data_IF_232437112123
#
_entry.id   IF_232437112123
#
_cell.length_a   1.000
_cell.length_b   1.000
_cell.length_c   1.000
_cell.angle_alpha   90.00
_cell.angle_beta   90.00
_cell.angle_gamma   90.00
#
_symmetry.space_group_name_H-M   'P 1'
#
loop_
_entity.id
_entity.type
_entity.pdbx_description
1 polymer ?
#
# COMPACT_ATOMS: atom_id res chain seq x y z
N UNK A 1 -64.78 -32.19 10.82
CA UNK A 1 -63.81 -30.96 11.52
C UNK A 1 -63.05 -30.45 11.02
N UNK A 2 -62.98 -29.20 10.52
CA UNK A 2 -63.41 -28.16 11.57
C UNK A 2 -62.74 -28.00 13.29
N UNK A 3 -62.27 -26.80 13.65
CA UNK A 3 -62.00 -25.42 12.83
C UNK A 3 -60.29 -24.98 12.76
N UNK A 4 -60.28 -24.10 12.28
CA UNK A 4 -59.82 -22.33 12.03
C UNK A 4 -60.28 -21.75 13.49
N UNK A 5 -59.56 -20.66 13.91
CA UNK A 5 -59.64 -19.49 14.56
C UNK A 5 -58.65 -18.07 14.53
N UNK A 6 -58.34 -17.44 13.88
CA UNK A 6 -57.51 -16.04 14.14
C UNK A 6 -58.77 -14.72 14.14
N UNK A 7 -58.29 -13.89 14.61
CA UNK A 7 -57.17 -13.27 15.59
C UNK A 7 -57.92 -12.40 16.49
N UNK A 8 -57.02 -11.87 17.18
CA UNK A 8 -57.45 -10.43 18.13
C UNK A 8 -56.06 -9.58 18.66
N UNK A 9 -55.70 -8.27 18.65
CA UNK A 9 -56.26 -6.86 18.51
C UNK A 9 -56.36 -6.41 20.46
N UNK A 10 -55.87 -5.83 20.56
CA UNK A 10 -55.69 -4.13 21.51
C UNK A 10 -55.48 -3.10 20.34
N UNK A 11 -56.11 -2.41 20.19
CA UNK A 11 -56.68 -1.07 20.79
C UNK A 11 -55.86 -0.37 22.05
N UNK A 12 -55.52 0.92 21.43
CA UNK A 12 -56.66 2.06 20.96
C UNK A 12 -55.67 3.54 20.83
N UNK A 13 -55.53 5.13 20.43
CA UNK A 13 -56.74 5.69 19.27
C UNK A 13 -55.38 6.40 18.79
N UNK A 14 -56.06 7.01 17.67
CA UNK A 14 -56.66 7.74 17.03
C UNK A 14 -57.04 9.39 17.70
N UNK A 15 -56.91 10.00 16.17
CA UNK A 15 -57.16 11.26 15.69
C UNK A 15 -56.57 12.79 16.70
N UNK A 16 -56.29 13.93 15.81
CA UNK A 16 -56.76 14.44 14.59
C UNK A 16 -55.47 15.72 14.46
N UNK A 17 -55.52 16.37 13.83
CA UNK A 17 -55.31 17.98 13.10
C UNK A 17 -55.75 18.73 14.25
N UNK A 18 -54.31 19.97 14.30
CA UNK A 18 -55.08 21.41 14.13
C UNK A 18 -53.83 22.23 13.41
N UNK A 19 -54.08 22.96 12.56
CA UNK A 19 -53.84 24.31 12.26
C UNK A 19 -53.72 25.71 13.03
N UNK A 20 -52.81 26.57 13.74
CA UNK A 20 -52.90 28.02 13.29
C UNK A 20 -51.73 28.69 13.32
N UNK A 21 -52.05 29.67 13.23
CA UNK A 21 -51.28 31.02 13.20
C UNK A 21 -51.09 31.68 14.46
N UNK A 22 -50.29 32.47 15.23
CA UNK A 22 -49.86 34.03 15.74
C UNK A 22 -48.87 34.22 17.15
N UNK A 23 -47.79 34.24 17.05
CA UNK A 23 -47.90 35.40 16.61
C UNK A 23 -47.64 37.12 17.60
N UNK A 24 -47.12 37.09 18.92
CA UNK A 24 -47.02 38.86 19.88
C UNK A 24 -45.51 38.61 19.85
N UNK A 25 -45.45 40.37 19.33
CA UNK A 25 -44.67 41.41 20.32
C UNK A 25 -42.97 41.51 20.65
N UNK A 26 -42.48 41.49 19.45
CA UNK A 26 -41.30 43.06 19.78
C UNK A 26 -40.95 43.39 20.84
N UNK A 27 -39.80 43.88 21.14
CA UNK A 27 -39.35 45.20 21.93
C UNK A 27 -38.69 45.63 21.81
N UNK A 28 -38.39 46.92 21.62
CA UNK A 28 -37.96 48.44 20.51
C UNK A 28 -36.37 48.25 21.27
N UNK A 29 -35.59 48.89 20.39
CA UNK A 29 -34.55 49.84 20.97
C UNK A 29 -34.23 50.90 19.78
N UNK A 30 -34.20 51.89 19.66
CA UNK A 30 -34.31 52.97 19.03
C UNK A 30 -32.89 52.93 17.75
N UNK A 31 -33.18 53.36 16.47
CA UNK A 31 -32.12 53.12 15.64
C UNK A 31 -31.25 54.74 15.28
N UNK A 32 -30.03 54.33 15.04
CA UNK A 32 -29.79 56.06 14.68
C UNK A 32 -28.90 55.90 13.15
N UNK A 33 -29.02 57.16 11.86
CA UNK A 33 -29.89 57.16 10.85
C UNK A 33 -27.85 58.05 10.91
N UNK A 34 -27.20 57.48 10.50
CA UNK A 34 -25.99 58.81 9.79
C UNK A 34 -25.92 58.23 8.45
N UNK A 35 -25.45 59.39 7.59
CA UNK A 35 -25.27 59.85 6.03
C UNK A 35 -24.31 59.54 5.09
N UNK A 36 -23.91 59.28 4.42
CA UNK A 36 -22.69 59.05 3.15
C UNK A 36 -21.94 58.20 3.69
N UNK A 37 -21.53 57.78 2.11
CA UNK A 37 -20.47 57.58 0.87
C UNK A 37 -19.27 57.41 1.58
N UNK A 38 -18.24 56.50 0.58
CA UNK A 38 -17.12 56.22 0.80
C UNK A 38 -16.20 56.18 1.06
N UNK A 39 -16.45 54.78 1.83
CA UNK A 39 -15.54 53.31 2.32
C UNK A 39 -15.25 52.29 1.91
N UNK A 40 -16.01 52.13 0.69
CA UNK A 40 -15.52 51.35 -0.05
C UNK A 40 -14.35 50.74 -1.12
N UNK A 41 -13.46 51.30 -1.31
CA UNK A 41 -12.44 51.38 -1.66
C UNK A 41 -10.68 51.08 -1.03
N UNK A 42 -11.44 51.19 0.27
CA UNK A 42 -9.90 50.86 1.05
C UNK A 42 -9.73 49.83 1.35
N UNK A 43 -10.66 48.94 1.39
CA UNK A 43 -10.40 47.25 1.64
C UNK A 43 -9.74 46.50 0.78
N UNK A 44 -9.73 46.88 -0.49
CA UNK A 44 -9.49 46.05 -1.40
C UNK A 44 -7.89 46.02 -1.98
N UNK A 45 -6.98 47.50 -1.33
CA UNK A 45 -5.51 47.55 -1.80
C UNK A 45 -4.82 46.69 -0.91
N UNK A 46 -5.36 46.88 0.57
CA UNK A 46 -5.00 46.29 1.92
C UNK A 46 -4.96 44.92 2.23
N UNK A 47 -5.63 44.02 1.06
CA UNK A 47 -6.31 42.47 1.09
C UNK A 47 -4.65 42.04 -0.17
N UNK A 48 -4.47 42.70 -1.15
CA UNK A 48 -3.73 42.62 -1.76
C UNK A 48 -2.73 42.47 -1.78
N UNK A 49 -2.21 43.47 -0.76
CA UNK A 49 -0.41 43.16 -0.36
C UNK A 49 0.02 42.35 0.69
N UNK A 50 -1.17 41.38 1.40
CA UNK A 50 -1.12 40.29 2.32
C UNK A 50 -0.94 38.90 1.51
N UNK A 51 -1.16 39.26 0.13
CA UNK A 51 -1.49 37.39 -0.46
C UNK A 51 0.45 37.64 -1.73
N UNK A 52 1.36 37.96 -1.10
CA UNK A 52 2.88 38.30 -1.34
C UNK A 52 3.48 37.82 -0.42
N UNK A 53 3.89 37.96 0.99
CA UNK A 53 4.62 37.44 1.71
C UNK A 53 4.77 36.14 3.05
N UNK A 54 3.71 35.59 2.65
CA UNK A 54 3.64 34.40 3.04
C UNK A 54 3.18 32.85 2.26
N UNK A 55 3.40 33.07 1.20
CA UNK A 55 4.12 32.25 0.69
C UNK A 55 5.29 31.38 0.21
N UNK A 56 6.26 32.07 0.32
CA UNK A 56 7.78 31.71 0.74
C UNK A 56 7.92 30.38 1.85
N UNK A 57 6.93 29.17 1.68
CA UNK A 57 6.90 28.17 2.95
C UNK A 57 8.41 27.29 2.46
N UNK A 58 9.62 27.98 3.39
CA UNK A 58 10.79 27.01 3.53
C UNK A 58 10.10 25.77 3.51
N UNK A 59 10.73 25.15 2.42
CA UNK A 59 11.03 23.52 2.61
C UNK A 59 11.98 23.52 4.29
N UNK A 60 11.19 22.23 4.80
CA UNK A 60 12.89 22.25 5.95
C UNK A 60 13.57 21.07 4.89
N UNK A 61 15.09 21.32 5.02
CA UNK A 61 15.98 20.71 4.39
C UNK A 61 16.03 19.06 4.78
N UNK A 62 15.97 18.26 4.14
CA UNK A 62 15.21 17.05 4.45
C UNK A 62 13.74 16.44 4.89
N UNK A 63 12.83 17.41 4.27
CA UNK A 63 11.46 16.37 4.70
C UNK A 63 11.09 16.39 2.83
N UNK A 64 11.19 15.36 1.74
CA UNK A 64 11.03 15.06 0.33
C UNK A 64 9.79 14.91 -0.02
N UNK A 65 8.71 14.83 1.15
CA UNK A 65 7.50 14.49 1.08
C UNK A 65 7.13 13.58 0.18
N UNK A 66 8.00 12.27 0.09
CA UNK A 66 7.51 10.79 -0.54
C UNK A 66 6.13 10.23 -0.31
N UNK A 67 5.08 9.61 -0.95
CA UNK A 67 3.57 9.11 -0.47
C UNK A 67 3.66 8.14 -1.29
N UNK A 68 3.23 7.04 -1.05
CA UNK A 68 2.56 5.63 -1.80
C UNK A 68 1.28 6.14 -1.77
N UNK A 69 0.57 6.14 -2.96
CA UNK A 69 -0.24 6.19 -3.23
C UNK A 69 -0.77 4.65 -4.42
N UNK A 70 -2.02 3.77 -3.59
CA UNK A 70 -1.92 2.39 -4.19
C UNK A 70 -3.23 2.57 -5.59
N UNK A 71 -2.85 2.33 -6.93
CA UNK A 71 -4.00 2.54 -7.70
C UNK A 71 -4.64 1.00 -7.21
N UNK A 72 -5.94 0.89 -7.03
CA UNK A 72 -6.53 -0.20 -7.61
C UNK A 72 -7.30 -0.53 -8.58
N UNK A 73 -7.64 -1.93 -9.01
CA UNK A 73 -8.52 -2.22 -9.98
C UNK A 73 -8.75 -3.51 -10.40
N UNK A 74 -9.24 -4.31 -10.76
CA UNK A 74 -9.98 -5.56 -11.27
C UNK A 74 -9.70 -5.79 -12.15
N UNK A 75 -9.38 -7.07 -12.97
CA UNK A 75 -8.60 -7.81 -13.90
C UNK A 75 -10.57 -7.86 -14.73
N UNK A 76 -10.32 -8.47 -15.99
CA UNK A 76 -11.70 -8.86 -16.53
C UNK A 76 -12.72 -9.83 -15.67
N UNK A 77 -11.17 -10.58 -14.31
CA UNK A 77 -12.49 -12.02 -13.97
C UNK A 77 -12.58 -11.80 -13.02
N UNK A 78 -12.37 -10.26 -12.64
CA UNK A 78 -12.95 -9.53 -10.87
C UNK A 78 -11.71 -9.93 -9.83
N UNK A 79 -10.75 -9.84 -10.46
CA UNK A 79 -9.18 -10.39 -9.29
C UNK A 79 -9.14 -8.78 -9.24
N UNK A 80 -8.81 -8.98 -7.74
CA UNK A 80 -8.07 -7.56 -7.00
C UNK A 80 -6.51 -7.01 -7.70
N UNK A 81 -6.07 -6.34 -8.16
CA UNK A 81 -4.92 -5.67 -8.64
C UNK A 81 -4.48 -4.15 -7.94
N UNK A 82 -3.69 -4.33 -7.09
CA UNK A 82 -3.31 -3.17 -6.58
C UNK A 82 -1.42 -2.63 -7.18
N UNK A 83 -1.77 -1.73 -7.47
CA UNK A 83 -0.15 -1.31 -7.79
C UNK A 83 0.22 0.21 -7.41
N UNK A 84 0.81 -0.12 -6.69
CA UNK A 84 1.91 1.45 -6.06
C UNK A 84 2.04 2.58 -6.84
N UNK A 85 1.97 3.52 -6.28
CA UNK A 85 2.71 4.82 -7.08
C UNK A 85 3.59 5.49 -6.21
N UNK A 86 4.80 5.60 -6.48
CA UNK A 86 5.63 6.98 -5.38
C UNK A 86 5.35 8.01 -5.74
N UNK A 87 4.83 8.94 -5.42
CA UNK A 87 4.81 10.57 -5.34
C UNK A 87 6.14 11.38 -4.53
N UNK A 88 6.24 12.29 -5.14
CA UNK A 88 6.47 13.56 -4.63
C UNK A 88 6.52 14.88 -4.68
N UNK A 89 6.39 16.33 -3.87
CA UNK A 89 5.93 17.40 -4.14
C UNK A 89 7.37 18.02 -5.04
N UNK A 90 8.12 17.34 -4.66
CA UNK A 90 9.90 18.04 -5.19
C UNK A 90 10.07 17.84 -6.85
N UNK A 91 10.31 17.87 -7.83
CA UNK A 91 10.02 17.63 -9.33
C UNK A 91 11.57 17.45 -9.11
N UNK A 92 12.64 17.51 -8.69
CA UNK A 92 13.94 17.02 -8.49
C UNK A 92 13.68 15.26 -7.93
N UNK A 93 12.98 15.27 -6.60
CA UNK A 93 13.04 13.78 -6.43
C UNK A 93 12.14 13.13 -6.82
N UNK A 94 11.57 13.37 -7.65
CA UNK A 94 10.08 12.70 -8.43
C UNK A 94 11.38 12.38 -9.81
N UNK A 95 12.06 13.03 -10.38
CA UNK A 95 13.08 12.59 -11.56
C UNK A 95 14.01 10.97 -10.81
N UNK A 96 14.15 11.33 -9.90
CA UNK A 96 15.13 10.29 -9.16
C UNK A 96 14.25 8.55 -8.51
N UNK A 97 13.27 9.07 -8.55
CA UNK A 97 11.92 7.96 -8.18
C UNK A 97 11.33 7.30 -9.37
N UNK A 98 11.82 7.74 -10.62
CA UNK A 98 11.70 7.14 -11.33
C UNK A 98 12.10 5.37 -12.18
N UNK A 99 13.23 5.30 -10.97
CA UNK A 99 13.20 3.87 -11.36
C UNK A 99 12.33 2.94 -10.51
N UNK A 100 11.58 3.28 -9.36
CA UNK A 100 10.14 3.04 -8.70
C UNK A 100 9.28 2.96 -9.55
N UNK A 101 8.87 3.87 -10.77
CA UNK A 101 8.26 4.55 -11.50
C UNK A 101 8.32 3.13 -12.61
N UNK A 102 9.44 2.77 -13.30
CA UNK A 102 10.03 1.39 -14.14
C UNK A 102 9.56 0.38 -13.46
N UNK A 103 9.09 -0.06 -12.40
CA UNK A 103 9.02 -1.22 -11.65
C UNK A 103 7.57 -1.36 -11.28
N UNK A 104 6.85 -0.14 -11.22
CA UNK A 104 5.47 -0.09 -11.30
C UNK A 104 4.76 -0.05 -12.61
N UNK A 105 5.52 0.10 -13.43
CA UNK A 105 5.31 0.02 -14.97
C UNK A 105 5.58 -1.30 -15.56
N UNK A 106 6.42 -1.66 -14.44
CA UNK A 106 6.59 -3.33 -15.34
C UNK A 106 5.97 -4.44 -14.53
N UNK A 107 5.23 -4.48 -13.53
CA UNK A 107 3.97 -4.72 -12.89
C UNK A 107 2.94 -4.36 -13.85
N UNK A 108 2.28 -3.13 -13.93
CA UNK A 108 1.38 -3.47 -14.77
C UNK A 108 1.29 -3.64 -15.71
N UNK A 109 2.72 -3.70 -16.84
CA UNK A 109 2.70 -4.55 -17.87
C UNK A 109 2.91 -6.05 -18.04
N UNK A 110 3.02 -6.57 -16.70
CA UNK A 110 2.68 -7.95 -16.28
C UNK A 110 1.55 -8.27 -16.56
N UNK A 111 0.78 -7.63 -15.65
CA UNK A 111 -0.98 -7.81 -15.73
C UNK A 111 -1.55 -7.50 -17.06
N UNK A 112 -1.11 -6.69 -17.68
CA UNK A 112 -1.68 -6.29 -19.26
C UNK A 112 -1.82 -7.69 -20.47
N UNK A 113 -0.05 -8.04 -20.06
CA UNK A 113 0.15 -9.34 -21.19
C UNK A 113 -0.69 -10.81 -20.09
N UNK A 114 -0.83 -10.82 -19.17
CA UNK A 114 -1.37 -12.19 -18.39
C UNK A 114 -3.01 -11.87 -18.99
N UNK A 115 -3.71 -10.73 -18.57
CA UNK A 115 -4.68 -11.26 -19.03
C UNK A 115 -5.33 -10.86 -20.35
N UNK A 116 -4.04 -10.52 -21.16
CA UNK A 116 -3.97 -10.56 -22.90
C UNK A 116 -3.67 -12.23 -23.50
N UNK A 117 -3.42 -13.30 -22.37
CA UNK A 117 -3.61 -14.70 -22.41
C UNK A 117 -4.26 -15.18 -21.87
N UNK A 118 -5.13 -14.91 -21.20
CA UNK A 118 -5.96 -15.55 -20.52
C UNK A 118 -5.53 -15.81 -19.47
N UNK A 119 -4.71 -15.60 -18.52
CA UNK A 119 -4.06 -16.07 -17.56
C UNK A 119 -4.46 -15.64 -16.24
N UNK A 120 -5.40 -16.16 -15.43
CA UNK A 120 -5.65 -15.30 -14.34
C UNK A 120 -4.47 -14.83 -13.42
N UNK A 121 -4.69 -13.69 -13.01
CA UNK A 121 -3.43 -12.62 -11.83
C UNK A 121 -3.90 -12.07 -10.99
N UNK A 122 -3.66 -12.13 -9.95
CA UNK A 122 -4.14 -10.77 -8.83
C UNK A 122 -2.34 -9.97 -8.35
N UNK A 123 -3.05 -9.00 -7.55
CA UNK A 123 -1.52 -8.14 -6.97
C UNK A 123 -2.16 -7.68 -5.99
N UNK A 124 -1.17 -8.41 -4.74
CA UNK A 124 -1.91 -7.11 -3.50
C UNK A 124 -0.32 -6.41 -3.43
N UNK A 125 -0.39 -4.89 -2.54
CA UNK A 125 0.28 -4.08 -2.10
C UNK A 125 0.48 -3.82 -0.20
N UNK A 126 0.98 -4.41 -0.27
CA UNK A 126 1.53 -4.39 1.35
C UNK A 126 2.45 -2.98 1.60
N UNK A 127 1.75 -1.75 2.44
CA UNK A 127 2.61 -0.43 2.65
C UNK A 127 2.66 -0.48 3.71
N UNK A 128 4.13 -0.54 3.95
CA UNK A 128 4.61 -0.37 5.50
C UNK A 128 5.08 1.34 5.91
N UNK A 129 4.55 1.61 6.81
CA UNK A 129 3.95 2.88 7.52
C UNK A 129 5.43 3.37 8.44
N UNK A 130 6.70 3.18 7.26
CA UNK A 130 8.15 3.69 7.78
C UNK A 130 8.34 4.62 6.96
N UNK A 131 8.42 6.23 7.97
CA UNK A 131 8.65 7.40 7.40
C UNK A 131 10.11 7.73 6.91
N UNK A 132 10.71 7.35 7.37
CA UNK A 132 11.97 7.73 6.98
C UNK A 132 12.26 6.87 5.48
N UNK A 133 11.61 5.31 5.27
CA UNK A 133 11.88 4.61 4.28
C UNK A 133 10.51 3.94 3.90
N UNK A 134 9.71 5.10 2.78
CA UNK A 134 8.63 4.42 2.47
C UNK A 134 8.70 3.61 1.82
N UNK A 135 8.01 2.40 2.03
CA UNK A 135 8.29 1.37 1.34
C UNK A 135 6.61 0.42 1.10
N UNK A 136 6.78 -0.44 0.17
CA UNK A 136 5.79 -1.23 -0.42
C UNK A 136 6.11 -2.69 -0.54
N UNK A 137 5.47 -3.83 -0.26
CA UNK A 137 5.90 -5.25 -0.63
C UNK A 137 5.04 -5.33 -1.47
N UNK A 138 4.89 -5.62 -2.55
CA UNK A 138 3.97 -6.59 -3.69
C UNK A 138 4.12 -7.72 -3.82
N UNK A 139 2.97 -8.55 -3.59
CA UNK A 139 2.86 -9.83 -4.34
C UNK A 139 1.85 -10.04 -5.19
N UNK A 140 2.56 -10.96 -6.25
CA UNK A 140 1.09 -10.86 -7.47
C UNK A 140 1.17 -12.99 -7.84
N UNK A 141 -0.06 -13.32 -8.25
CA UNK A 141 0.04 -14.78 -8.58
C UNK A 141 -0.26 -14.62 -9.50
N UNK A 142 0.35 -15.46 -10.40
CA UNK A 142 -0.34 -16.09 -11.74
C UNK A 142 -0.46 -17.60 -11.85
N UNK A 143 -1.82 -17.54 -11.96
CA UNK A 143 -2.55 -19.01 -12.01
C UNK A 143 -2.67 -19.02 -13.91
N UNK A 144 -1.77 -19.89 -14.46
CA UNK A 144 -1.80 -20.53 -15.85
C UNK A 144 -2.20 -21.92 -15.27
N UNK A 145 -3.24 -22.81 -16.56
CA UNK A 145 -4.07 -24.24 -16.27
C UNK A 145 -2.93 -25.22 -15.01
N UNK A 146 -2.41 -25.37 -15.64
CA UNK A 146 -0.59 -26.35 -15.59
C UNK A 146 0.51 -26.00 -14.12
N UNK A 147 0.42 -24.41 -14.21
CA UNK A 147 1.34 -23.53 -12.81
C UNK A 147 1.04 -23.07 -12.46
N UNK A 148 1.19 -22.41 -11.34
CA UNK A 148 1.16 -21.38 -10.08
C UNK A 148 2.19 -21.30 -10.35
N UNK A 149 2.49 -19.63 -10.60
CA UNK A 149 3.48 -18.85 -10.28
C UNK A 149 3.60 -17.94 -9.26
N UNK A 150 4.52 -17.63 -8.05
CA UNK A 150 4.61 -16.62 -7.33
C UNK A 150 5.61 -15.72 -7.40
N UNK A 151 5.38 -14.51 -7.08
CA UNK A 151 6.95 -13.40 -6.95
C UNK A 151 5.95 -12.40 -6.24
N UNK A 152 7.29 -11.84 -5.55
CA UNK A 152 7.53 -10.95 -4.64
C UNK A 152 8.39 -9.21 -5.31
N UNK A 153 7.96 -8.60 -5.15
CA UNK A 153 9.24 -7.16 -4.94
C UNK A 153 9.11 -6.26 -4.08
N UNK A 154 9.65 -5.48 -3.65
CA UNK A 154 10.06 -4.56 -2.81
C UNK A 154 10.36 -3.46 -3.15
N UNK A 155 9.40 -2.65 -3.04
CA UNK A 155 9.77 -0.54 -3.49
C UNK A 155 9.94 0.16 -2.31
N UNK A 156 10.66 0.72 -2.46
CA UNK A 156 11.31 1.49 -1.25
C UNK A 156 11.80 2.23 -2.21
N UNK A 157 11.92 3.80 -0.96
CA UNK A 157 12.78 5.08 -1.17
C UNK A 157 13.31 5.52 0.39
N UNK A 158 14.62 6.00 0.16
CA UNK A 158 15.51 6.72 1.59
C UNK A 158 14.61 8.24 1.21
N UNK A 159 13.83 8.73 2.26
CA UNK A 159 13.34 10.35 2.19
C UNK A 159 14.10 11.16 2.73
N UNK A 160 15.01 10.70 2.67
CA UNK A 160 16.24 11.76 3.12
C UNK A 160 16.91 12.24 2.02
N UNK A 161 17.38 11.46 1.14
CA UNK A 161 18.21 11.81 -0.30
C UNK A 161 17.52 11.99 -1.66
N UNK A 162 15.80 10.54 -1.29
CA UNK A 162 14.89 11.36 -2.72
C UNK A 162 15.82 10.29 -3.42
N UNK A 163 16.03 9.28 -3.30
CA UNK A 163 16.66 7.85 -4.27
C UNK A 163 15.37 6.57 -3.90
N UNK A 164 15.50 5.95 -5.03
CA UNK A 164 15.09 4.68 -4.28
C UNK A 164 16.21 3.31 -3.50
N UNK A 165 16.12 2.07 -3.10
CA UNK A 165 16.69 1.34 -2.47
C UNK A 165 16.39 0.26 -3.34
N UNK A 166 17.66 -0.25 -3.73
CA UNK A 166 17.64 -1.42 -4.66
C UNK A 166 17.72 -3.14 -3.50
N UNK A 167 17.13 -3.82 -4.49
CA UNK A 167 17.73 -4.99 -3.44
C UNK A 167 18.85 -5.47 -3.49
N UNK A 168 19.74 -4.83 -4.10
CA UNK A 168 21.14 -5.07 -3.96
C UNK A 168 21.65 -3.78 -3.38
N UNK A 169 21.76 -2.96 -2.74
CA UNK A 169 21.67 -1.70 -1.65
C UNK A 169 21.42 -2.32 -0.43
N UNK A 170 20.00 -2.66 -0.33
CA UNK A 170 19.53 -3.87 0.85
C UNK A 170 20.45 -4.68 1.14
N UNK A 171 20.71 -5.62 0.02
CA UNK A 171 21.63 -6.52 1.04
C UNK A 171 23.18 -5.76 0.78
N UNK A 172 23.70 -4.98 0.27
CA UNK A 172 25.15 -4.45 0.80
C UNK A 172 25.06 -3.66 2.24
N UNK A 173 23.79 -3.16 2.44
CA UNK A 173 23.51 -2.31 3.79
C UNK A 173 23.40 -3.68 5.09
N UNK A 174 23.21 -5.12 4.83
CA UNK A 174 23.50 -5.91 5.65
C UNK A 174 24.90 -6.49 5.63
N UNK A 175 25.93 -5.97 4.94
CA UNK A 175 27.20 -6.11 5.24
C UNK A 175 27.07 -7.70 4.31
N UNK A 176 26.36 -8.20 4.07
CA UNK A 176 26.20 -9.87 3.24
C UNK A 176 26.57 -9.57 1.66
N UNK A 177 27.13 -10.48 0.77
CA UNK A 177 27.16 -10.63 -0.08
C UNK A 177 25.93 -11.56 -0.97
N UNK A 178 25.45 -11.39 -1.79
CA UNK A 178 24.65 -13.02 -2.56
C UNK A 178 25.17 -14.15 -1.99
N UNK A 179 26.49 -14.82 -2.23
CA UNK A 179 27.11 -15.90 -2.10
C UNK A 179 26.35 -16.17 -0.24
N UNK A 180 26.72 -15.18 0.56
CA UNK A 180 26.54 -15.49 1.80
C UNK A 180 25.19 -15.48 2.67
N UNK A 181 24.23 -14.33 1.85
CA UNK A 181 23.48 -14.91 1.78
C UNK A 181 22.74 -16.07 1.54
N UNK A 182 22.99 -16.69 0.12
CA UNK A 182 22.82 -17.99 -0.33
C UNK A 182 23.01 -19.43 0.51
N UNK A 183 24.43 -19.46 1.16
CA UNK A 183 25.02 -20.58 2.22
C UNK A 183 23.90 -20.33 3.75
N UNK A 184 23.82 -19.08 4.10
CA UNK A 184 22.93 -18.53 5.17
C UNK A 184 22.05 -19.67 5.04
N UNK A 185 20.82 -19.23 4.25
CA UNK A 185 19.56 -19.77 3.49
C UNK A 185 19.25 -20.89 3.21
N UNK A 186 20.61 -21.25 2.68
CA UNK A 186 20.83 -22.63 2.50
C UNK A 186 21.19 -23.99 3.62
N UNK A 187 21.59 -23.25 4.69
CA UNK A 187 22.00 -23.86 5.85
C UNK A 187 20.76 -24.00 6.78
N UNK A 188 19.78 -22.97 6.86
CA UNK A 188 18.84 -22.72 7.64
C UNK A 188 17.44 -23.71 7.14
N UNK A 189 17.70 -23.94 6.07
CA UNK A 189 16.22 -24.35 4.98
C UNK A 189 16.51 -26.32 5.61
N UNK A 190 17.62 -26.31 5.58
CA UNK A 190 18.21 -28.01 6.38
C UNK A 190 17.84 -28.31 7.71
N UNK A 191 17.85 -26.81 7.94
CA UNK A 191 17.32 -27.13 9.77
C UNK A 191 16.11 -27.30 9.91
N UNK A 192 15.61 -26.74 9.22
CA UNK A 192 13.90 -26.00 8.87
C UNK A 192 13.01 -27.65 8.63
N UNK A 193 14.13 -29.11 8.28
CA UNK A 193 13.56 -29.98 7.70
C UNK A 193 12.70 -30.29 6.63
N UNK A 194 12.64 -28.96 5.33
CA UNK A 194 11.65 -28.85 4.61
C UNK A 194 12.13 -29.90 3.20
N UNK A 195 11.11 -30.40 2.84
CA UNK A 195 11.62 -31.11 1.58
C UNK A 195 11.98 -30.95 0.52
N UNK A 196 13.03 -31.87 -0.30
CA UNK A 196 13.56 -31.48 -1.57
C UNK A 196 14.91 -31.22 -1.10
N UNK A 197 15.62 -31.01 -1.91
CA UNK A 197 16.89 -30.32 -2.30
C UNK A 197 17.02 -29.36 -2.63
N UNK A 198 17.85 -28.07 -2.22
CA UNK A 198 17.78 -26.87 -2.59
C UNK A 198 18.28 -26.60 -3.80
N UNK A 199 17.47 -26.12 -5.01
CA UNK A 199 18.32 -26.10 -6.35
C UNK A 199 18.79 -24.80 -6.55
N UNK A 200 17.77 -23.67 -6.35
CA UNK A 200 18.08 -22.22 -6.23
C UNK A 200 17.90 -21.88 -5.10
N UNK A 201 18.59 -19.92 -4.80
CA UNK A 201 17.98 -19.17 -3.57
C UNK A 201 18.01 -17.89 -4.64
N UNK A 202 16.73 -16.74 -4.69
CA UNK A 202 16.26 -15.38 -5.04
C UNK A 202 16.25 -14.84 -4.21
N UNK A 203 16.67 -13.51 -3.92
CA UNK A 203 16.40 -12.03 -3.53
C UNK A 203 15.24 -11.57 -4.02
N UNK A 204 13.96 -11.93 -3.71
CA UNK A 204 12.73 -10.88 -4.26
C UNK A 204 12.41 -9.75 -4.03
N UNK A 205 13.12 -9.55 -2.58
CA UNK A 205 12.41 -7.87 -1.68
C UNK A 205 13.34 -8.08 -0.12
N UNK A 206 12.75 -6.70 0.50
CA UNK A 206 13.57 -6.61 1.67
C UNK A 206 12.55 -6.03 2.35
N UNK A 207 12.73 -5.39 3.63
CA UNK A 207 12.23 -4.49 4.53
C UNK A 207 13.28 -3.67 5.10
N UNK A 208 13.09 -2.64 5.52
CA UNK A 208 13.66 -1.45 6.39
C UNK A 208 13.23 -0.97 7.61
N UNK A 209 13.91 -0.69 8.40
CA UNK A 209 12.84 0.17 9.63
C UNK A 209 13.35 1.12 9.90
N UNK A 210 12.53 2.99 10.55
CA UNK A 210 13.14 3.92 10.71
C UNK A 210 14.83 4.06 11.01
N UNK A 211 15.22 3.34 11.12
CA UNK A 211 17.18 3.70 11.21
C UNK A 211 17.79 3.38 10.09
N UNK A 212 17.15 2.79 9.35
CA UNK A 212 18.04 2.43 8.06
C UNK A 212 18.20 1.34 8.10
N UNK A 213 17.87 -0.01 8.88
CA UNK A 213 18.08 -1.03 8.84
C UNK A 213 17.35 -2.46 8.07
N UNK A 214 17.97 -2.76 7.21
CA UNK A 214 17.58 -3.82 7.08
C UNK A 214 16.85 -5.20 7.95
N UNK A 215 15.82 -5.14 8.28
CA UNK A 215 15.24 -6.53 9.27
C UNK A 215 14.62 -7.66 8.75
N UNK A 216 14.15 -7.82 7.61
CA UNK A 216 13.75 -8.78 6.93
C UNK A 216 14.58 -8.85 5.37
N UNK A 217 14.52 -9.72 4.70
CA UNK A 217 15.02 -10.26 3.54
C UNK A 217 14.32 -11.27 2.67
N UNK A 218 12.96 -11.26 1.65
CA UNK A 218 12.23 -11.54 1.22
C UNK A 218 13.13 -12.49 0.15
N UNK A 219 13.07 -13.97 0.44
CA UNK A 219 13.53 -15.24 -0.36
C UNK A 219 12.58 -16.21 -1.09
N UNK A 220 12.58 -16.60 -2.61
CA UNK A 220 12.58 -17.15 -3.39
C UNK A 220 13.46 -18.58 -2.78
N UNK A 221 12.86 -20.11 -2.79
CA UNK A 221 13.48 -20.99 -3.10
C UNK A 221 12.78 -21.84 -3.96
N UNK A 222 13.97 -22.70 -4.60
CA UNK A 222 13.53 -23.53 -5.71
C UNK A 222 13.99 -24.48 -5.53
N UNK A 223 12.97 -26.02 -4.80
CA UNK A 223 13.27 -27.00 -3.99
C UNK A 223 13.05 -27.95 -5.46
N UNK A 224 14.07 -29.00 -5.18
CA UNK A 224 14.15 -30.14 -6.09
C UNK A 224 13.00 -31.33 -5.29
N UNK A 225 12.21 -31.52 -5.63
CA UNK A 225 11.53 -33.03 -5.02
C UNK A 225 11.19 -34.09 -5.25
N UNK A 226 11.46 -35.14 -5.56
CA UNK A 226 11.26 -36.40 -6.15
C UNK A 226 10.59 -37.22 -5.74
N UNK A 227 9.64 -37.69 -6.66
CA UNK A 227 8.14 -38.10 -6.26
C UNK A 227 7.76 -39.46 -6.98
N UNK A 228 8.93 -40.78 -6.73
CA UNK A 228 9.00 -41.61 -7.15
C UNK A 228 10.21 -41.63 -8.49
N UNK A 229 9.68 -42.25 -9.60
CA UNK A 229 10.58 -41.90 -10.73
C UNK A 229 10.66 -40.41 -11.41
N UNK A 230 9.73 -39.56 -10.78
CA UNK A 230 10.08 -38.33 -10.96
C UNK A 230 10.64 -37.14 -10.47
N UNK A 231 11.22 -35.91 -10.51
CA UNK A 231 11.51 -34.83 -9.91
C UNK A 231 11.13 -33.52 -10.61
N UNK A 232 10.03 -32.90 -9.51
CA UNK A 232 9.22 -31.93 -9.51
C UNK A 232 10.51 -30.79 -9.03
N UNK A 233 9.84 -29.54 -9.05
CA UNK A 233 10.27 -28.51 -8.91
C UNK A 233 9.36 -26.98 -7.93
N UNK A 234 9.44 -27.00 -6.71
CA UNK A 234 8.79 -26.27 -5.84
C UNK A 234 9.12 -25.03 -5.28
N UNK A 235 8.15 -23.94 -5.84
CA UNK A 235 8.68 -22.69 -5.10
C UNK A 235 8.11 -22.23 -3.46
N UNK A 236 9.04 -22.02 -2.95
CA UNK A 236 8.78 -21.96 -1.44
C UNK A 236 9.27 -20.28 -0.97
N UNK A 237 8.80 -19.48 -0.09
CA UNK A 237 8.85 -18.33 0.08
C UNK A 237 8.94 -18.19 1.37
N UNK A 238 9.88 -17.25 1.85
CA UNK A 238 10.43 -16.91 3.50
C UNK A 238 11.15 -15.42 3.72
N UNK A 239 11.11 -14.68 4.83
CA UNK A 239 11.53 -14.06 5.53
C UNK A 239 12.61 -14.37 6.07
N UNK A 240 14.13 -14.03 5.79
CA UNK A 240 15.37 -14.38 6.28
C UNK A 240 15.57 -13.45 7.20
N UNK A 241 16.15 -12.86 8.45
CA UNK A 241 16.34 -11.86 9.23
C UNK A 241 17.52 -12.30 9.65
N UNK A 242 18.33 -11.32 9.37
CA UNK A 242 19.61 -10.87 9.14
C UNK A 242 20.35 -11.37 10.83
N UNK A 243 19.55 -10.59 11.86
CA UNK A 243 20.20 -10.79 12.92
C UNK A 243 20.16 -11.32 13.67
N UNK A 244 18.82 -12.40 13.93
CA UNK A 244 18.49 -13.40 14.06
C UNK A 244 19.16 -14.70 13.67
N UNK A 245 19.78 -15.07 12.24
CA UNK A 245 19.80 -15.73 11.50
C UNK A 245 18.98 -16.92 11.15
N UNK A 246 17.87 -16.14 10.89
CA UNK A 246 16.53 -16.90 10.88
C UNK A 246 15.71 -17.02 10.00
N UNK A 247 15.09 -18.05 9.41
CA UNK A 247 14.11 -18.08 8.08
C UNK A 247 13.33 -18.66 8.69
N UNK A 248 11.78 -18.06 8.24
CA UNK A 248 10.28 -17.88 8.94
C UNK A 248 9.82 -18.12 7.09
N UNK A 249 8.72 -18.59 7.50
CA UNK A 249 7.60 -18.93 6.20
C UNK A 249 7.31 -17.70 5.65
N UNK A 250 6.69 -17.28 4.59
CA UNK A 250 6.67 -15.57 4.38
C UNK A 250 4.96 -15.56 4.82
N UNK A 251 4.55 -16.64 4.64
CA UNK A 251 2.77 -16.79 4.83
C UNK A 251 2.71 -16.66 6.66
N UNK A 252 3.37 -16.45 7.60
CA UNK A 252 3.50 -16.79 8.79
C UNK A 252 3.76 -15.19 9.11
N UNK A 253 4.27 -14.34 8.20
CA UNK A 253 4.49 -12.62 8.27
C UNK A 253 3.31 -12.08 7.97
N UNK A 254 2.33 -12.62 7.12
CA UNK A 254 0.82 -11.76 7.11
C UNK A 254 1.05 -11.71 5.83
N UNK A 255 2.15 -12.24 4.70
CA UNK A 255 1.23 -11.84 3.02
C UNK A 255 0.74 -13.32 3.01
N UNK A 256 -0.62 -13.09 2.05
CA UNK A 256 -1.31 -13.57 1.51
C UNK A 256 -0.70 -14.59 -0.02
N UNK A 257 -0.21 -15.67 0.72
CA UNK A 257 0.69 -16.34 -0.14
C UNK A 257 0.60 -18.35 0.51
N UNK A 258 0.06 -18.71 -0.67
CA UNK A 258 -0.50 -20.39 -0.53
C UNK A 258 0.67 -21.01 0.11
#
# INVERSE_FOLDING_TARGET
MKNNIDPGLYTKDILENNARKNNIQEKNIRGICFRKRNIVLFFSVLLLCFCVLTSCRKEKDGDTGISILIHESETKDGMAVQIPEFRSGNEEVQKRLRELEKQTNMLQKTCEREESRGSHMEMRSYVDEVKNYPQVTVVWFVADKDIQTYNLISLCADEKQGLPVTCKEALEMTGLTGVDLSLRVGRLQKEMKIRGELSSTEMQGFRIDESGKVTEIYMKLIMKVTEGEQTIEEEHFFSYFPDEEKLVRLSERGFDIP
#
